data_IF_307948822671
#
_entry.id   IF_307948822671
#
_cell.length_a   1.000
_cell.length_b   1.000
_cell.length_c   1.000
_cell.angle_alpha   90.00
_cell.angle_beta   90.00
_cell.angle_gamma   90.00
#
_symmetry.space_group_name_H-M   'P 1'
#
loop_
_entity.id
_entity.type
_entity.pdbx_description
1 polymer ?
#
# COMPACT_ATOMS: atom_id res chain seq x y z
N UNK A 1 19.45 -2.44 -5.61
CA UNK A 1 19.59 -3.44 -5.19
C UNK A 1 18.18 -4.17 -4.43
N UNK A 2 18.23 -5.52 -4.52
CA UNK A 2 16.89 -6.32 -3.88
C UNK A 2 17.16 -7.61 -3.41
N UNK A 3 16.31 -7.76 -2.11
CA UNK A 3 16.60 -9.23 -1.31
C UNK A 3 15.44 -9.66 -1.25
N UNK A 4 15.81 -10.86 -1.42
CA UNK A 4 14.41 -11.97 -0.99
C UNK A 4 14.88 -12.03 0.83
N UNK A 5 13.68 -11.87 1.75
CA UNK A 5 13.61 -12.16 2.61
C UNK A 5 12.59 -13.07 3.14
N UNK A 6 13.13 -14.10 4.20
CA UNK A 6 12.34 -15.29 4.80
C UNK A 6 12.47 -15.68 6.21
N UNK A 7 11.64 -16.19 6.58
CA UNK A 7 11.80 -16.96 7.77
C UNK A 7 12.36 -17.97 7.71
N UNK A 8 12.51 -18.59 6.50
CA UNK A 8 13.38 -20.34 6.66
C UNK A 8 14.81 -20.25 6.15
N UNK A 9 15.42 -21.11 6.95
CA UNK A 9 17.06 -21.25 6.82
C UNK A 9 17.59 -21.79 5.79
N UNK A 10 18.42 -20.98 4.98
CA UNK A 10 18.65 -20.89 3.86
C UNK A 10 18.97 -22.52 3.15
N UNK A 11 19.37 -23.32 4.07
CA UNK A 11 19.23 -24.73 3.61
C UNK A 11 18.41 -25.64 3.46
N UNK A 12 17.23 -24.66 3.52
CA UNK A 12 15.61 -25.44 3.45
C UNK A 12 14.89 -25.66 2.03
N UNK A 13 15.70 -24.47 1.15
CA UNK A 13 15.35 -24.70 -0.31
C UNK A 13 16.28 -25.60 -0.97
N UNK A 14 17.64 -26.18 -0.60
CA UNK A 14 18.00 -27.20 -1.12
C UNK A 14 17.64 -28.32 -0.49
N UNK A 15 16.97 -28.37 0.04
CA UNK A 15 16.62 -30.13 1.16
C UNK A 15 15.65 -30.77 0.21
N UNK A 16 16.23 -31.92 0.08
CA UNK A 16 15.01 -32.86 -0.96
C UNK A 16 13.85 -32.88 -0.34
N UNK A 17 13.54 -33.00 0.79
CA UNK A 17 12.70 -33.09 1.65
C UNK A 17 12.36 -31.35 2.62
N UNK A 18 11.46 -30.84 1.92
CA UNK A 18 11.30 -29.44 2.42
C UNK A 18 10.67 -29.95 3.71
N UNK A 19 11.15 -29.09 5.00
CA UNK A 19 10.79 -29.39 6.33
C UNK A 19 9.17 -29.29 6.12
N UNK A 20 8.57 -29.83 7.39
CA UNK A 20 7.03 -29.82 8.12
C UNK A 20 7.16 -28.47 8.83
N UNK A 21 6.75 -27.41 8.08
CA UNK A 21 7.08 -25.99 8.78
C UNK A 21 5.68 -25.31 8.55
N UNK A 22 5.17 -24.79 9.38
CA UNK A 22 4.18 -23.59 9.16
C UNK A 22 4.09 -22.76 7.83
N UNK A 23 3.70 -22.00 6.96
CA UNK A 23 2.98 -21.13 6.09
C UNK A 23 2.42 -20.04 6.07
N UNK A 24 1.49 -19.95 7.09
CA UNK A 24 0.14 -18.68 7.46
C UNK A 24 0.00 -18.86 8.96
N UNK A 25 -0.60 -17.66 8.85
CA UNK A 25 -1.19 -17.86 10.32
C UNK A 25 -2.88 -18.66 10.88
N UNK A 26 -3.25 -19.15 9.32
CA UNK A 26 -4.02 -20.57 9.74
C UNK A 26 -3.51 -21.43 10.59
N UNK A 27 -2.21 -21.74 10.47
CA UNK A 27 -1.31 -23.20 11.12
C UNK A 27 -1.51 -22.95 12.51
N UNK A 28 -1.55 -21.33 13.18
CA UNK A 28 -1.59 -21.65 14.51
C UNK A 28 -2.22 -22.39 15.42
N UNK A 29 -1.92 -23.15 16.35
CA UNK A 29 -2.30 -24.60 17.29
C UNK A 29 -2.31 -25.30 16.17
N UNK A 30 -1.30 -25.88 14.98
CA UNK A 30 -1.20 -26.91 14.08
C UNK A 30 -0.05 -27.38 14.90
N UNK A 31 0.30 -28.71 14.80
CA UNK A 31 1.17 -29.27 14.82
C UNK A 31 2.63 -29.65 13.82
N UNK A 32 3.81 -28.96 14.02
CA UNK A 32 4.69 -29.44 12.99
C UNK A 32 6.60 -29.83 13.22
N UNK A 33 6.26 -31.14 12.85
CA UNK A 33 7.32 -32.40 12.93
C UNK A 33 7.30 -32.77 14.54
N UNK A 34 7.13 -31.65 15.58
CA UNK A 34 6.95 -32.29 16.90
C UNK A 34 6.43 -30.85 17.88
N UNK A 35 6.30 -29.53 17.50
CA UNK A 35 6.04 -28.61 17.91
C UNK A 35 5.12 -28.15 17.63
N UNK A 36 4.49 -27.28 18.47
CA UNK A 36 2.94 -27.15 17.82
C UNK A 36 3.02 -25.33 17.61
N UNK A 37 2.95 -24.50 17.05
CA UNK A 37 2.90 -23.40 16.48
C UNK A 37 1.81 -22.95 17.58
N UNK A 38 2.41 -21.76 18.38
CA UNK A 38 1.46 -20.56 19.37
C UNK A 38 1.79 -19.51 18.53
N UNK A 39 0.33 -18.36 19.16
CA UNK A 39 0.08 -17.11 18.84
C UNK A 39 1.72 -16.68 18.90
N UNK A 40 2.17 -16.49 20.02
CA UNK A 40 3.35 -15.90 20.16
C UNK A 40 4.36 -16.03 19.35
N UNK A 41 4.77 -17.04 18.66
CA UNK A 41 5.66 -17.81 17.57
C UNK A 41 5.38 -16.78 17.02
N UNK A 42 4.25 -17.05 16.07
CA UNK A 42 3.71 -16.57 14.99
C UNK A 42 3.41 -14.91 14.75
N UNK A 43 3.07 -14.17 16.05
CA UNK A 43 3.27 -13.07 16.20
C UNK A 43 4.80 -12.13 16.51
N UNK A 44 5.81 -13.38 16.71
CA UNK A 44 7.36 -13.10 16.75
C UNK A 44 7.58 -12.79 15.63
N UNK A 45 7.39 -13.81 14.57
CA UNK A 45 8.04 -14.19 13.32
C UNK A 45 7.56 -13.09 13.02
N UNK A 46 6.11 -12.84 12.31
CA UNK A 46 5.30 -11.43 11.96
C UNK A 46 5.91 -10.09 12.42
N UNK A 47 6.14 -9.64 13.63
CA UNK A 47 6.78 -8.36 14.30
C UNK A 47 8.27 -8.16 13.78
N UNK A 48 9.27 -9.40 13.38
CA UNK A 48 10.55 -9.58 12.50
C UNK A 48 10.34 -8.94 11.25
N UNK A 49 9.06 -9.48 10.54
CA UNK A 49 8.76 -8.96 9.44
C UNK A 49 8.45 -7.27 8.87
N UNK A 50 7.49 -6.96 9.85
CA UNK A 50 7.21 -5.49 10.28
C UNK A 50 9.20 -4.55 10.57
N UNK A 51 9.84 -5.13 11.63
CA UNK A 51 10.88 -4.19 11.99
C UNK A 51 11.73 -4.49 10.29
N UNK A 52 11.54 -5.41 9.93
CA UNK A 52 12.98 -5.83 8.68
C UNK A 52 12.10 -4.34 7.51
N UNK A 53 10.65 -4.25 7.37
CA UNK A 53 10.47 -3.55 6.84
C UNK A 53 10.89 -2.30 6.77
N UNK A 54 10.82 -1.89 8.23
CA UNK A 54 10.99 -0.58 8.95
C UNK A 54 12.13 -0.03 8.55
N UNK A 55 13.27 -0.98 8.85
CA UNK A 55 14.44 -0.72 8.80
C UNK A 55 14.89 -0.14 7.53
N UNK A 56 14.80 -1.28 6.44
CA UNK A 56 14.82 -1.00 4.65
C UNK A 56 14.28 0.46 4.90
N UNK A 57 13.13 0.93 5.06
CA UNK A 57 12.49 2.19 5.30
C UNK A 57 13.26 3.22 5.81
N UNK A 58 14.12 3.06 6.72
CA UNK A 58 14.69 3.98 7.25
C UNK A 58 16.12 3.92 6.43
N UNK A 59 16.62 3.05 6.19
CA UNK A 59 17.91 2.87 5.85
C UNK A 59 17.60 3.64 3.77
N UNK A 60 16.74 3.28 3.44
CA UNK A 60 16.49 4.14 2.23
C UNK A 60 16.10 5.50 2.12
N UNK A 61 15.77 5.99 3.42
CA UNK A 61 15.29 7.38 3.91
C UNK A 61 13.75 7.61 2.97
N UNK A 62 13.01 6.42 2.90
CA UNK A 62 11.35 6.19 1.92
C UNK A 62 10.10 6.65 3.57
N UNK A 63 9.69 7.59 3.39
CA UNK A 63 8.42 7.72 4.12
C UNK A 63 6.70 7.47 4.20
N UNK A 64 7.01 7.00 2.16
CA UNK A 64 5.99 6.41 2.25
C UNK A 64 5.49 5.31 0.72
N UNK A 65 4.77 4.82 0.53
CA UNK A 65 4.75 3.87 -0.52
C UNK A 65 3.00 3.94 -1.24
N UNK A 66 3.13 3.85 -2.34
CA UNK A 66 1.60 2.82 -2.65
C UNK A 66 1.12 1.93 -2.67
N UNK A 67 0.08 1.83 -2.53
CA UNK A 67 -0.63 0.41 -2.55
C UNK A 67 -1.07 -0.10 -4.48
N UNK A 68 -0.25 -1.17 -4.77
CA UNK A 68 -0.60 -1.79 -6.19
C UNK A 68 -1.03 -2.73 -6.17
N UNK A 69 -2.05 -3.31 -7.41
CA UNK A 69 -2.46 -4.26 -7.56
C UNK A 69 -2.82 -4.69 -6.36
N UNK A 70 -3.96 -4.15 -5.55
CA UNK A 70 -4.62 -4.67 -4.18
C UNK A 70 -5.71 -6.03 -4.49
N UNK A 71 -5.66 -7.18 -4.11
CA UNK A 71 -7.02 -8.28 -3.68
C UNK A 71 -7.18 -7.82 -2.20
N UNK A 72 -8.50 -8.09 -2.22
CA UNK A 72 -8.61 -7.81 -1.04
C UNK A 72 -9.83 -8.40 -0.60
N UNK A 73 -9.43 -9.39 0.46
CA UNK A 73 -11.31 -10.20 1.11
C UNK A 73 -12.16 -9.35 1.16
N UNK A 74 -13.05 -9.75 0.79
CA UNK A 74 -14.30 -9.36 0.28
C UNK A 74 -15.41 -8.94 1.47
N UNK A 75 -14.83 -9.74 2.60
CA UNK A 75 -15.90 -10.25 4.09
C UNK A 75 -15.25 -9.55 4.69
N UNK A 76 -15.45 -8.72 5.08
CA UNK A 76 -14.89 -8.29 6.49
C UNK A 76 -15.15 -8.69 8.09
N UNK A 77 -16.87 -9.37 8.46
CA UNK A 77 -16.82 -9.93 9.64
C UNK A 77 -15.86 -11.43 9.60
N UNK A 78 -15.83 -11.90 8.41
CA UNK A 78 -15.22 -13.29 8.20
C UNK A 78 -13.64 -13.47 8.67
N UNK A 79 -13.12 -12.32 8.35
CA UNK A 79 -11.78 -11.36 8.75
C UNK A 79 -11.54 -11.50 10.17
N UNK A 80 -12.67 -10.26 10.50
CA UNK A 80 -12.35 -9.96 12.38
C UNK A 80 -12.47 -11.62 12.82
N UNK A 81 -13.74 -12.37 12.44
CA UNK A 81 -13.46 -13.64 13.63
C UNK A 81 -12.58 -14.43 12.90
N UNK A 82 -11.59 -14.37 12.30
CA UNK A 82 -10.59 -15.33 11.70
C UNK A 82 -9.52 -14.68 12.53
N UNK A 83 -9.43 -13.48 13.04
CA UNK A 83 -8.37 -13.05 13.16
C UNK A 83 -8.41 -13.07 15.14
N UNK A 84 -9.72 -13.24 15.43
CA UNK A 84 -10.22 -13.16 16.91
C UNK A 84 -10.51 -14.82 17.03
N UNK A 85 -10.73 -15.88 16.56
CA UNK A 85 -10.10 -17.03 17.00
C UNK A 85 -8.99 -17.59 16.84
N UNK A 86 -7.56 -16.52 16.58
CA UNK A 86 -6.53 -17.11 16.92
C UNK A 86 -5.60 -16.05 17.76
N UNK A 87 -6.51 -15.13 18.19
CA UNK A 87 -5.99 -14.21 19.75
C UNK A 87 -5.35 -12.84 18.80
N UNK A 88 -5.45 -12.74 17.88
CA UNK A 88 -4.76 -12.05 17.02
C UNK A 88 -5.42 -10.59 16.58
N UNK A 89 -5.22 -9.29 16.87
CA UNK A 89 -6.03 -8.23 16.71
C UNK A 89 -6.19 -7.61 15.19
N UNK A 90 -7.43 -7.72 15.45
CA UNK A 90 -7.75 -7.28 13.66
C UNK A 90 -7.94 -5.17 14.01
N UNK A 91 -6.92 -4.93 13.17
CA UNK A 91 -7.80 -3.27 12.80
C UNK A 91 -8.54 -3.14 12.01
N UNK A 92 -9.67 -3.28 12.04
CA UNK A 92 -11.09 -3.15 10.82
C UNK A 92 -10.85 -1.57 10.21
N UNK A 93 -10.44 -0.90 10.45
CA UNK A 93 -9.99 0.73 10.06
C UNK A 93 -9.15 0.34 9.20
N UNK A 94 -8.18 0.14 9.16
CA UNK A 94 -7.10 0.29 8.53
C UNK A 94 -7.90 -0.59 7.53
N UNK A 95 -8.07 -2.31 7.43
CA UNK A 95 -8.54 -2.74 6.54
C UNK A 95 -9.27 -1.93 5.49
N UNK A 96 -10.49 -1.60 5.77
CA UNK A 96 -11.66 -0.47 5.32
C UNK A 96 -10.97 0.40 4.48
N UNK A 97 -10.20 1.27 5.18
CA UNK A 97 -9.46 2.42 4.30
C UNK A 97 -8.76 1.95 3.43
N UNK A 98 -7.74 1.37 3.23
CA UNK A 98 -6.87 0.83 2.38
C UNK A 98 -7.19 0.30 0.97
N UNK A 99 -7.33 1.22 0.05
CA UNK A 99 -7.55 0.67 -1.45
C UNK A 99 -6.37 1.04 -2.63
N UNK A 100 -6.40 0.40 -3.47
CA UNK A 100 -5.23 0.60 -4.62
C UNK A 100 -5.02 2.26 -4.99
N UNK A 101 -4.10 2.66 -5.43
CA UNK A 101 -3.14 3.83 -5.15
C UNK A 101 -3.29 5.03 -4.18
N UNK A 102 -3.46 3.94 -3.04
CA UNK A 102 -3.24 4.82 -1.77
C UNK A 102 -1.66 4.78 -1.23
N UNK A 103 -1.54 6.51 -1.14
CA UNK A 103 -0.05 6.84 -0.81
C UNK A 103 -0.38 6.41 1.10
N UNK A 104 0.28 5.44 1.61
CA UNK A 104 0.48 5.30 2.89
C UNK A 104 2.17 5.85 3.69
N UNK A 105 1.83 6.46 4.75
CA UNK A 105 3.12 6.69 5.84
C UNK A 105 3.14 5.52 6.08
N UNK A 106 4.44 5.39 7.28
CA UNK A 106 4.71 4.54 7.88
C UNK A 106 4.06 4.01 8.58
N UNK A 107 3.27 4.44 9.34
CA UNK A 107 2.29 3.58 10.44
C UNK A 107 1.23 2.68 9.81
N UNK A 108 0.72 3.13 8.31
CA UNK A 108 -0.53 2.75 7.21
C UNK A 108 0.75 1.22 6.50
N UNK A 109 2.01 1.80 6.01
CA UNK A 109 2.68 0.74 5.50
C UNK A 109 2.85 -0.60 6.16
N UNK A 110 3.22 -0.38 7.56
CA UNK A 110 3.39 -1.18 8.81
C UNK A 110 1.92 -1.91 8.84
N UNK A 111 0.92 -1.27 8.97
CA UNK A 111 -0.36 -2.20 9.06
C UNK A 111 -0.54 -2.91 7.91
N UNK A 112 -0.69 -2.26 7.02
CA UNK A 112 -0.98 -2.80 5.50
C UNK A 112 -0.33 -4.07 5.13
N UNK A 113 1.07 -4.46 5.83
CA UNK A 113 1.98 -5.36 5.31
C UNK A 113 1.17 -6.46 6.57
N UNK A 114 1.06 -5.82 7.75
CA UNK A 114 0.45 -7.04 8.77
C UNK A 114 -0.76 -7.40 7.90
N UNK A 115 -1.38 -6.97 7.47
CA UNK A 115 -2.92 -7.49 7.08
C UNK A 115 -2.75 -8.18 5.87
N UNK A 116 -1.47 -8.11 4.74
CA UNK A 116 -0.78 -8.99 3.84
C UNK A 116 -0.12 -10.17 4.84
N UNK A 117 0.48 -10.13 5.61
CA UNK A 117 1.09 -11.67 5.88
C UNK A 117 -0.07 -12.01 7.09
N UNK A 118 -0.98 -11.68 7.05
CA UNK A 118 -1.90 -12.55 7.57
C UNK A 118 -3.25 -12.74 6.70
N UNK A 119 -3.04 -12.79 5.57
CA UNK A 119 -4.06 -13.13 4.45
C UNK A 119 -4.86 -12.45 3.97
N UNK A 120 -5.33 -11.19 4.94
CA UNK A 120 -6.37 -10.40 4.81
C UNK A 120 -6.94 -9.44 3.95
N UNK A 121 -5.97 -9.31 3.05
CA UNK A 121 -5.88 -8.63 1.65
C UNK A 121 -4.12 -8.90 1.08
N UNK A 122 -3.82 -8.45 -0.24
CA UNK A 122 -2.65 -8.80 -1.03
C UNK A 122 -2.24 -7.38 -1.74
N UNK A 123 -1.35 -6.86 -1.32
CA UNK A 123 -0.59 -5.86 -2.50
C UNK A 123 0.44 -5.56 -2.74
N UNK A 124 1.30 -5.13 -3.56
CA UNK A 124 2.45 -4.50 -3.75
C UNK A 124 2.58 -3.03 -2.76
N UNK A 125 3.32 -2.67 -2.49
CA UNK A 125 3.91 -1.57 -1.71
C UNK A 125 5.05 -0.70 -2.60
N UNK A 126 4.88 0.10 -3.44
CA UNK A 126 5.76 0.92 -4.17
C UNK A 126 6.21 2.11 -4.51
N UNK A 127 7.26 2.87 -4.33
CA UNK A 127 7.60 4.20 -4.58
C UNK A 127 8.06 4.62 -6.23
N UNK A 128 7.84 5.69 -6.47
CA UNK A 128 8.71 6.74 -7.41
C UNK A 128 10.12 6.50 -7.40
N UNK A 129 10.73 6.28 -5.94
CA UNK A 129 12.51 6.29 -5.81
C UNK A 129 12.99 4.92 -6.10
N UNK A 130 12.05 3.75 -6.52
CA UNK A 130 12.31 2.37 -6.64
C UNK A 130 12.55 1.68 -5.62
N UNK A 131 12.07 2.21 -4.68
CA UNK A 131 11.93 0.95 -2.93
C UNK A 131 10.56 0.43 -3.60
N UNK A 132 10.57 -1.09 -3.10
CA UNK A 132 9.36 -1.72 -3.17
C UNK A 132 9.20 -2.53 -1.73
N UNK A 133 8.08 -3.08 -1.58
CA UNK A 133 7.72 -4.30 -0.62
C UNK A 133 6.53 -5.40 -1.50
N UNK A 134 7.35 -6.53 -2.05
CA UNK A 134 6.28 -7.09 -2.38
C UNK A 134 6.22 -8.37 -1.73
N UNK A 135 4.96 -8.82 -1.38
CA UNK A 135 4.65 -10.49 -0.89
C UNK A 135 4.21 -11.23 -1.79
N UNK A 136 5.08 -12.20 -1.87
CA UNK A 136 4.77 -14.12 -2.06
C UNK A 136 4.04 -14.59 -1.43
N UNK A 137 4.02 -15.80 -1.46
CA UNK A 137 3.53 -16.90 -0.53
C UNK A 137 4.21 -17.45 0.65
N UNK A 138 3.50 -18.37 1.40
CA UNK A 138 4.26 -18.82 2.66
C UNK A 138 5.75 -18.37 2.63
N UNK A 139 5.29 -16.55 3.52
CA UNK A 139 6.16 -15.58 4.40
C UNK A 139 7.10 -15.78 3.44
N UNK A 140 7.05 -15.54 2.08
CA UNK A 140 8.40 -15.02 1.17
C UNK A 140 8.25 -13.72 1.02
N UNK A 141 8.90 -12.83 1.61
CA UNK A 141 9.12 -11.13 0.98
C UNK A 141 10.08 -10.90 0.17
N UNK A 142 9.88 -9.53 -0.40
CA UNK A 142 11.20 -9.10 -1.85
C UNK A 142 10.73 -7.99 -1.08
N UNK A 143 12.17 -6.90 -1.10
CA UNK A 143 12.13 -6.23 -1.02
C UNK A 143 13.53 -5.01 -1.74
N UNK A 144 12.91 -4.21 -2.58
CA UNK A 144 14.16 -3.55 -3.23
C UNK A 144 13.93 -1.72 -2.89
N UNK A 145 15.20 -1.63 -3.07
CA UNK A 145 15.83 -0.38 -2.41
C UNK A 145 16.72 0.62 -3.84
N UNK A 146 16.67 1.91 -3.73
CA UNK A 146 17.38 2.64 -4.93
C UNK A 146 18.80 2.17 -4.36
N UNK A 147 19.04 2.40 -2.95
CA UNK A 147 20.68 2.44 -1.66
C UNK A 147 20.43 1.06 -1.66
N UNK A 148 22.18 0.90 -1.62
CA UNK A 148 22.52 -0.23 -0.61
C UNK A 148 22.01 0.07 1.44
N UNK A 149 21.01 -0.99 1.54
CA UNK A 149 20.64 -0.99 2.93
C UNK A 149 21.41 -2.00 3.85
N UNK A 150 22.44 -1.95 3.96
CA UNK A 150 23.63 -3.20 4.97
C UNK A 150 23.19 -2.76 6.70
N UNK A 151 22.19 -1.86 6.88
CA UNK A 151 21.99 -2.19 8.17
C UNK A 151 20.52 -2.59 8.57
N UNK A 152 20.18 -2.78 7.82
CA UNK A 152 18.65 -3.39 7.62
C UNK A 152 18.87 -4.77 7.21
N UNK A 153 19.71 -5.17 6.51
CA UNK A 153 20.18 -6.33 6.25
C UNK A 153 20.35 -6.90 7.35
N UNK A 154 21.12 -6.53 8.03
CA UNK A 154 22.22 -6.83 9.36
C UNK A 154 20.96 -7.38 10.35
N UNK A 155 20.52 -6.02 10.40
CA UNK A 155 19.12 -6.39 11.93
C UNK A 155 18.07 -6.95 11.44
N UNK A 156 17.62 -7.43 10.42
CA UNK A 156 16.53 -8.38 10.12
C UNK A 156 17.43 -10.00 10.36
N UNK A 157 18.40 -10.02 9.65
CA UNK A 157 19.20 -11.05 9.90
C UNK A 157 19.02 -11.31 11.63
N UNK A 158 19.52 -10.42 12.20
CA UNK A 158 19.47 -10.29 13.76
C UNK A 158 18.31 -10.84 14.60
N UNK A 159 17.04 -10.24 13.73
CA UNK A 159 16.07 -10.83 14.11
C UNK A 159 15.50 -12.55 13.72
N UNK A 160 16.27 -13.20 12.95
CA UNK A 160 16.41 -14.17 12.95
C UNK A 160 15.84 -14.73 11.71
N UNK A 161 15.55 -13.65 10.39
CA UNK A 161 15.74 -13.75 9.15
C UNK A 161 16.70 -14.05 8.38
N UNK A 162 16.31 -14.82 7.12
CA UNK A 162 17.79 -14.59 6.22
C UNK A 162 17.26 -13.81 5.08
N UNK A 163 18.22 -13.31 4.72
CA UNK A 163 18.18 -11.85 3.66
C UNK A 163 19.04 -12.85 2.60
N UNK A 164 18.63 -12.66 1.18
CA UNK A 164 19.96 -13.04 0.35
C UNK A 164 19.45 -11.86 -1.24
N UNK A 165 20.28 -11.69 -1.94
CA UNK A 165 20.23 -11.06 -2.85
C UNK A 165 19.33 -11.76 -4.03
N UNK A 166 18.11 -10.81 -4.26
CA UNK A 166 17.21 -11.84 -5.05
C UNK A 166 16.30 -10.70 -6.02
N UNK A 167 16.20 -11.37 -7.15
CA UNK A 167 15.14 -10.61 -7.86
C UNK A 167 13.91 -10.87 -8.03
N UNK A 168 13.17 -9.74 -7.26
CA UNK A 168 11.94 -10.04 -7.22
C UNK A 168 11.08 -10.76 -8.46
N UNK A 169 10.11 -11.61 -7.81
CA UNK A 169 9.59 -11.98 -9.15
C UNK A 169 8.14 -11.33 -9.53
N UNK A 170 7.81 -10.31 -9.05
CA UNK A 170 6.78 -9.41 -8.94
C UNK A 170 7.38 -8.32 -9.84
N UNK A 171 8.24 -7.89 -9.97
CA UNK A 171 9.31 -6.85 -10.73
C UNK A 171 8.65 -7.39 -12.29
N UNK A 172 7.95 -6.53 -12.28
CA UNK A 172 7.50 -5.92 -14.07
C UNK A 172 7.99 -5.29 -14.77
N UNK A 173 8.65 -5.52 -16.25
CA UNK A 173 9.05 -5.03 -17.07
C UNK A 173 8.58 -3.56 -17.13
N UNK A 174 9.67 -2.69 -16.97
CA UNK A 174 8.66 -1.43 -17.39
C UNK A 174 8.53 -1.05 -18.64
N UNK A 175 6.97 -0.74 -19.03
CA UNK A 175 6.40 -0.89 -20.51
C UNK A 175 6.01 0.44 -20.25
N UNK A 176 6.59 1.32 -21.13
CA UNK A 176 6.19 2.89 -20.85
C UNK A 176 4.37 2.63 -21.42
N UNK A 177 3.78 1.48 -22.20
CA UNK A 177 2.90 1.37 -22.74
C UNK A 177 1.83 0.63 -21.77
N UNK A 178 2.60 0.60 -20.80
CA UNK A 178 1.80 -0.04 -19.04
C UNK A 178 0.15 0.58 -18.93
N UNK A 179 -1.04 0.43 -19.62
CA UNK A 179 -2.25 0.82 -19.17
C UNK A 179 -2.61 0.35 -17.14
N UNK A 180 -2.43 0.93 -16.76
CA UNK A 180 -2.68 1.20 -15.48
C UNK A 180 -3.64 0.39 -15.18
N UNK A 181 -4.00 -0.35 -14.12
CA UNK A 181 -4.53 -1.64 -14.06
C UNK A 181 -5.96 -1.26 -13.51
N UNK A 182 -6.51 -0.29 -13.46
CA UNK A 182 -7.85 0.28 -14.07
C UNK A 182 -8.66 0.17 -14.76
N UNK A 183 -7.82 0.13 -15.95
CA UNK A 183 -7.89 0.24 -17.52
C UNK A 183 -8.25 -1.43 -18.15
N UNK A 184 -7.24 -2.40 -17.47
CA UNK A 184 -7.55 -3.82 -17.70
C UNK A 184 -8.71 -4.65 -17.37
N UNK A 185 -9.80 -3.80 -16.16
CA UNK A 185 -11.06 -3.96 -15.39
C UNK A 185 -12.09 -3.58 -16.78
N UNK A 186 -11.72 -2.49 -17.15
CA UNK A 186 -12.95 -1.70 -18.36
C UNK A 186 -13.03 -2.10 -20.02
N UNK A 187 -12.11 -3.18 -19.92
CA UNK A 187 -11.92 -3.63 -21.39
C UNK A 187 -12.98 -5.51 -21.49
N UNK A 188 -13.84 -5.84 -20.53
CA UNK A 188 -15.16 -6.51 -20.29
C UNK A 188 -16.02 -5.62 -20.18
N UNK A 189 -17.01 -5.36 -21.01
CA UNK A 189 -18.34 -4.34 -21.29
C UNK A 189 -19.09 -5.03 -20.11
N UNK A 190 -19.08 -3.66 -19.64
CA UNK A 190 -20.27 -3.95 -18.42
C UNK A 190 -21.23 -2.63 -18.41
N UNK A 191 -22.19 -2.62 -19.35
CA UNK A 191 -23.24 -1.36 -19.79
C UNK A 191 -22.90 -0.08 -18.32
N UNK A 192 -22.44 0.77 -18.93
CA UNK A 192 -23.03 2.18 -17.89
C UNK A 192 -23.60 2.22 -16.97
N UNK A 193 -22.23 1.93 -15.70
CA UNK A 193 -22.89 3.34 -14.08
C UNK A 193 -21.53 4.26 -14.28
N UNK A 194 -22.29 5.03 -14.08
CA UNK A 194 -21.49 6.20 -13.51
C UNK A 194 -21.70 5.98 -12.04
N UNK A 195 -20.21 6.13 -10.88
CA UNK A 195 -20.45 6.85 -10.05
C UNK A 195 -21.25 7.77 -9.61
N UNK A 196 -22.12 7.74 -8.40
CA UNK A 196 -22.80 8.90 -8.03
C UNK A 196 -21.74 9.59 -7.26
N UNK A 197 -21.46 10.62 -7.67
CA UNK A 197 -20.71 12.10 -6.92
C UNK A 197 -19.02 12.38 -7.74
N UNK A 198 -18.88 11.42 -8.52
CA UNK A 198 -17.66 11.10 -9.54
C UNK A 198 -17.95 12.31 -10.47
N UNK A 199 -16.75 13.49 -10.73
CA UNK A 199 -16.90 14.54 -11.69
C UNK A 199 -15.42 14.03 -12.26
N UNK A 200 -15.19 14.19 -14.18
CA UNK A 200 -14.36 14.38 -14.80
C UNK A 200 -14.18 15.26 -15.89
N UNK A 201 -13.00 16.30 -15.94
CA UNK A 201 -13.06 17.08 -16.80
C UNK A 201 -11.80 17.25 -17.36
N UNK A 202 -11.09 17.48 -18.49
CA UNK A 202 -10.14 17.77 -19.65
C UNK A 202 -9.90 19.65 -19.80
N UNK A 203 -9.06 20.16 -19.39
CA UNK A 203 -8.78 21.13 -19.96
C UNK A 203 -7.43 21.50 -20.63
N UNK A 204 -7.77 21.64 -22.28
CA UNK A 204 -6.55 21.72 -23.12
C UNK A 204 -6.63 22.89 -23.27
N UNK A 205 -4.95 23.16 -23.60
CA UNK A 205 -4.10 24.25 -24.72
C UNK A 205 -2.90 24.96 -23.18
N UNK A 206 -2.55 25.90 -23.48
CA UNK A 206 -1.29 26.95 -22.69
C UNK A 206 -1.95 27.36 -21.55
N UNK A 207 -2.94 27.31 -21.03
CA UNK A 207 -3.81 27.38 -19.78
C UNK A 207 -4.27 26.67 -18.57
N UNK A 208 -4.13 24.93 -19.40
CA UNK A 208 -4.71 23.86 -19.22
C UNK A 208 -4.79 23.29 -17.79
N UNK A 209 -3.37 23.75 -17.36
CA UNK A 209 -2.87 23.05 -15.62
C UNK A 209 -3.41 24.55 -14.95
N UNK A 210 -3.88 25.70 -15.24
CA UNK A 210 -3.85 26.74 -13.76
C UNK A 210 -5.70 26.56 -14.10
N UNK A 211 -6.33 26.49 -15.53
CA UNK A 211 -7.83 26.04 -15.10
C UNK A 211 -8.09 24.74 -14.95
N UNK A 212 -7.14 23.83 -14.53
CA UNK A 212 -7.26 22.55 -13.88
C UNK A 212 -7.07 22.59 -11.84
N UNK A 213 -6.41 23.65 -11.88
CA UNK A 213 -5.93 24.02 -10.20
C UNK A 213 -7.04 25.06 -10.11
N UNK A 214 -7.53 25.80 -10.89
CA UNK A 214 -8.74 26.49 -10.30
C UNK A 214 -10.17 25.50 -10.14
N UNK A 215 -10.21 24.62 -11.23
CA UNK A 215 -11.69 24.25 -11.15
C UNK A 215 -11.19 23.02 -10.18
N UNK A 216 -10.26 22.60 -9.31
CA UNK A 216 -10.50 21.82 -8.15
C UNK A 216 -10.30 22.58 -7.01
N UNK A 217 -9.99 23.75 -6.83
CA UNK A 217 -10.19 24.63 -5.88
C UNK A 217 -12.08 24.58 -5.82
N UNK A 218 -12.26 25.16 -6.87
CA UNK A 218 -13.76 25.58 -7.14
C UNK A 218 -14.43 24.19 -6.57
N UNK A 219 -14.01 23.50 -6.58
CA UNK A 219 -14.93 22.23 -6.60
C UNK A 219 -14.66 21.63 -4.90
N UNK A 220 -13.52 21.56 -4.65
CA UNK A 220 -13.09 21.31 -2.93
C UNK A 220 -13.67 22.67 -2.26
N UNK A 221 -14.18 23.74 -2.40
CA UNK A 221 -15.09 24.90 -1.60
C UNK A 221 -14.08 25.28 -0.50
N UNK A 222 -14.56 26.26 -0.12
CA UNK A 222 -13.81 26.93 1.32
C UNK A 222 -13.50 25.40 2.21
N UNK A 223 -11.74 26.05 2.35
CA UNK A 223 -11.27 24.70 3.04
C UNK A 223 -10.71 25.49 4.97
N UNK A 224 -11.13 26.94 5.13
CA UNK A 224 -11.26 27.36 5.95
C UNK A 224 -9.46 28.31 6.29
N UNK A 225 -9.40 29.08 7.52
CA UNK A 225 -8.40 29.76 7.60
C UNK A 225 -7.27 28.80 8.04
N UNK A 226 -7.50 27.31 8.87
CA UNK A 226 -6.30 26.89 8.95
C UNK A 226 -6.21 25.72 8.16
N UNK A 227 -6.75 25.87 7.10
CA UNK A 227 -6.39 24.70 5.88
C UNK A 227 -5.03 24.48 6.00
N UNK A 228 -4.63 23.42 5.36
CA UNK A 228 -3.09 22.66 5.48
C UNK A 228 -2.61 23.01 4.23
N UNK A 229 -1.64 23.41 3.93
CA UNK A 229 -0.94 23.92 2.28
C UNK A 229 0.12 21.99 2.32
N UNK A 230 0.12 21.84 1.20
CA UNK A 230 1.00 20.67 1.01
C UNK A 230 2.19 21.47 -0.35
N UNK A 231 3.55 22.13 -0.14
CA UNK A 231 4.39 22.52 -0.85
C UNK A 231 5.11 21.24 -0.86
N UNK A 232 5.63 21.95 -2.40
CA UNK A 232 6.87 21.01 -2.47
C UNK A 232 8.01 21.49 -2.12
N UNK A 233 8.82 20.65 -1.42
CA UNK A 233 10.21 21.65 -0.75
C UNK A 233 11.28 21.82 -1.71
N UNK A 234 11.69 21.33 -2.93
CA UNK A 234 12.44 21.32 -4.00
C UNK A 234 12.03 22.88 -4.44
N UNK A 235 11.24 23.17 -5.05
CA UNK A 235 10.28 24.20 -5.94
C UNK A 235 9.69 25.30 -5.49
N UNK A 236 9.10 25.12 -4.28
CA UNK A 236 8.07 25.38 -3.17
C UNK A 236 6.85 26.26 -3.96
N UNK A 237 6.87 25.16 -4.61
CA UNK A 237 5.06 24.91 -5.47
C UNK A 237 4.36 24.67 -4.33
N UNK A 238 2.76 24.99 -4.54
CA UNK A 238 1.90 24.52 -3.88
C UNK A 238 1.30 23.33 -4.63
N UNK A 239 1.56 22.21 -4.11
CA UNK A 239 0.81 21.07 -4.50
C UNK A 239 -0.27 20.11 -3.88
N UNK A 240 -0.98 21.20 -2.96
CA UNK A 240 -2.32 21.10 -2.71
C UNK A 240 -2.48 21.72 -1.31
N UNK A 241 -4.02 21.74 -1.15
CA UNK A 241 -4.33 22.04 -0.14
C UNK A 241 -5.70 21.46 0.24
N UNK A 242 -6.09 21.13 1.89
CA UNK A 242 -6.99 20.72 2.50
C UNK A 242 -7.84 21.22 3.88
N UNK A 243 -8.46 20.69 3.88
CA UNK A 243 -9.47 21.52 5.23
C UNK A 243 -8.85 21.31 6.59
N UNK A 244 -8.68 21.53 8.16
CA UNK A 244 -8.11 21.11 8.89
C UNK A 244 -8.60 19.53 9.38
N UNK A 245 -9.87 19.44 9.16
CA UNK A 245 -10.43 17.96 8.96
C UNK A 245 -10.57 16.95 8.05
N UNK A 246 -9.68 17.27 6.79
CA UNK A 246 -9.56 16.72 5.46
C UNK A 246 -10.85 16.42 5.19
N UNK A 247 -12.06 16.75 5.29
CA UNK A 247 -13.28 16.59 4.50
C UNK A 247 -13.45 17.64 3.14
N UNK A 248 -12.99 18.50 2.97
CA UNK A 248 -12.58 18.80 1.85
C UNK A 248 -11.00 19.16 1.31
N UNK A 249 -10.37 19.15 -0.31
CA UNK A 249 -8.87 19.70 -0.65
C UNK A 249 -8.80 19.68 -2.14
N UNK A 250 -7.66 19.86 -2.49
CA UNK A 250 -7.07 19.27 -3.58
C UNK A 250 -5.98 18.97 -3.70
N UNK A 251 -5.81 17.89 -4.53
CA UNK A 251 -4.05 18.08 -4.99
C UNK A 251 -3.44 17.13 -5.84
N UNK A 252 -2.28 18.58 -6.65
CA UNK A 252 -1.92 18.16 -7.86
C UNK A 252 -1.09 16.71 -7.87
N UNK A 253 -1.39 16.01 -9.16
CA UNK A 253 -0.57 14.72 -9.55
C UNK A 253 -0.30 15.30 -10.81
N UNK A 254 0.79 13.63 -11.35
CA UNK A 254 1.32 14.07 -12.49
C UNK A 254 0.71 14.85 -14.14
N UNK A 255 -0.72 14.50 -14.16
CA UNK A 255 -1.10 14.76 -15.46
C UNK A 255 -2.93 15.30 -14.69
N UNK A 256 -3.32 15.47 -13.45
CA UNK A 256 -4.82 16.12 -13.18
C UNK A 256 -4.47 16.45 -12.09
N UNK A 257 -5.22 17.31 -11.52
CA UNK A 257 -5.52 17.47 -10.16
C UNK A 257 -7.09 17.01 -9.96
N UNK A 258 -6.56 16.30 -8.13
CA UNK A 258 -7.48 15.74 -7.42
C UNK A 258 -8.46 16.64 -6.76
N UNK A 259 -9.53 16.70 -6.33
CA UNK A 259 -10.41 16.97 -5.41
C UNK A 259 -11.46 16.53 -4.86
N UNK A 260 -11.70 17.12 -3.24
CA UNK A 260 -12.82 16.19 -3.14
C UNK A 260 -13.79 16.95 -1.87
N UNK A 261 -14.86 17.19 -1.71
CA UNK A 261 -15.53 17.82 -0.89
C UNK A 261 -16.70 17.37 0.06
N UNK A 262 -16.72 16.74 0.76
CA UNK A 262 -17.37 15.73 1.54
C UNK A 262 -18.46 16.52 2.50
N UNK A 263 -18.76 18.05 2.33
CA UNK A 263 -19.14 18.32 3.05
C UNK A 263 -20.97 17.97 3.17
N UNK A 264 -21.54 17.43 2.19
CA UNK A 264 -22.61 17.02 1.68
C UNK A 264 -22.77 15.87 2.60
N UNK A 265 -21.78 14.55 2.84
CA UNK A 265 -21.75 13.38 3.08
C UNK A 265 -20.02 12.52 2.66
N UNK A 266 -20.13 11.71 2.87
CA UNK A 266 -19.10 10.83 2.39
C UNK A 266 -19.06 10.38 0.95
N UNK A 267 -17.91 9.66 0.39
CA UNK A 267 -18.02 9.52 -0.96
C UNK A 267 -18.88 8.46 -1.40
N UNK A 268 -19.91 7.60 -0.30
CA UNK A 268 -21.05 7.11 -0.53
C UNK A 268 -22.21 7.68 -0.31
N UNK A 269 -22.20 8.73 0.47
CA UNK A 269 -23.30 9.51 0.60
C UNK A 269 -23.81 11.17 0.50
N UNK A 270 -23.55 11.87 -0.96
CA UNK A 270 -23.55 12.70 -1.37
C UNK A 270 -22.61 13.16 -1.59
N UNK A 271 -21.01 13.03 -1.30
CA UNK A 271 -20.16 13.50 -1.32
C UNK A 271 -19.82 13.90 -2.79
N UNK A 272 -18.69 14.66 -3.21
CA UNK A 272 -18.20 14.92 -4.44
C UNK A 272 -16.60 14.72 -4.68
N UNK A 273 -16.35 14.64 -5.86
CA UNK A 273 -14.92 14.10 -5.82
C UNK A 273 -14.87 13.88 -7.13
N UNK A 274 -13.31 14.69 -7.84
CA UNK A 274 -12.99 14.54 -9.11
C UNK A 274 -11.62 14.46 -9.36
N UNK A 275 -11.51 14.41 -10.91
CA UNK A 275 -10.04 14.94 -11.26
C UNK A 275 -10.10 15.98 -12.60
N UNK A 276 -9.53 17.11 -12.25
CA UNK A 276 -9.28 17.60 -13.56
C UNK A 276 -7.89 17.83 -13.96
N UNK A 277 -8.00 16.93 -15.77
CA UNK A 277 -6.96 16.65 -16.21
C UNK A 277 -6.38 18.30 -16.80
N UNK A 278 -5.10 17.94 -17.07
CA UNK A 278 -4.65 19.03 -18.32
C UNK A 278 -3.68 18.62 -19.19
N UNK A 279 -3.75 18.77 -20.41
CA UNK A 279 -2.70 18.80 -20.94
C UNK A 279 -2.51 20.04 -22.47
#
# INVERSE_FOLDING_TARGET
MEWKVTKYHPTFELAVNVPDEWTSMSDIGKTFSSHRLDAIEYLTVEASYLDAISDFLDDAGINFLVVREMDKHRNRGKEAARMEKYGLRFCASSWDRVSEGMLLNRAQILEVSLLVLRESLWCRLESDQGFFVHFGYDFYMYIGSPNPSPSAVARARKLGLNVEEFSSPYRLPWDENREPAHERKNRREIPGHSEPGFFERRHEGALGFDRAVAAARYNAGNLGDDSKQLIDHQTGTLCGEYSADNERGWLLKDKFVFWWNWAAGSKDASGRYGHEYFE
#
